data_IF_343361723588
#
_entry.id   IF_343361723588
#
_cell.length_a   1.000
_cell.length_b   1.000
_cell.length_c   1.000
_cell.angle_alpha   90.00
_cell.angle_beta   90.00
_cell.angle_gamma   90.00
#
_symmetry.space_group_name_H-M   'P 1'
#
loop_
_entity.id
_entity.type
_entity.pdbx_description
1 polymer ?
#
# COMPACT_ATOMS: atom_id res chain seq x y z
N UNK A 1 13.77 -2.09 1.83
CA UNK A 1 13.32 -2.76 1.92
C UNK A 1 11.91 -2.89 3.54
N UNK A 2 11.14 -3.12 3.60
CA UNK A 2 10.10 -3.63 4.50
C UNK A 2 10.15 -4.77 4.97
N UNK A 3 10.25 -5.79 6.65
CA UNK A 3 9.58 -6.75 6.66
C UNK A 3 8.49 -6.47 7.24
N UNK A 4 7.51 -7.22 7.34
CA UNK A 4 6.19 -6.92 8.46
C UNK A 4 5.33 -7.68 8.24
N UNK A 5 4.48 -7.62 9.47
CA UNK A 5 3.41 -8.80 9.22
C UNK A 5 2.18 -8.45 8.38
N UNK A 6 1.64 -9.51 7.83
CA UNK A 6 0.39 -8.81 6.90
C UNK A 6 -0.78 -8.13 7.97
N UNK A 7 -0.94 -6.82 7.36
CA UNK A 7 -1.83 -6.00 8.20
C UNK A 7 -3.42 -6.45 8.19
N UNK A 8 -3.94 -7.53 7.11
CA UNK A 8 -5.41 -7.97 6.92
C UNK A 8 -4.95 -9.32 6.84
N UNK A 9 -6.70 -10.12 7.05
CA UNK A 9 -6.73 -10.99 7.08
C UNK A 9 -7.20 -11.79 5.28
N UNK A 10 -6.23 -12.64 5.47
CA UNK A 10 -6.17 -13.20 3.75
C UNK A 10 -7.78 -13.01 3.02
N UNK A 11 -8.55 -13.50 3.52
CA UNK A 11 -10.29 -13.05 2.67
C UNK A 11 -10.84 -12.08 3.39
N UNK A 12 -10.50 -11.14 3.57
CA UNK A 12 -10.97 -9.69 4.41
C UNK A 12 -9.88 -8.18 3.98
N UNK A 13 -10.43 -8.08 2.97
CA UNK A 13 -9.45 -6.73 3.18
C UNK A 13 -10.07 -5.80 3.82
N UNK A 14 -10.99 -5.52 4.57
CA UNK A 14 -11.88 -4.18 4.99
C UNK A 14 -11.56 -4.53 6.49
N UNK A 15 -10.87 -5.41 6.84
CA UNK A 15 -9.98 -5.33 8.71
C UNK A 15 -8.82 -5.22 8.64
N UNK A 16 -8.35 -4.61 9.25
CA UNK A 16 -6.76 -4.50 9.55
C UNK A 16 -6.53 -5.34 10.97
N UNK A 17 -5.85 -6.66 10.91
CA UNK A 17 -5.78 -7.94 12.09
C UNK A 17 -3.97 -8.14 11.67
N UNK A 18 -3.26 -7.99 12.69
CA UNK A 18 -1.66 -8.38 12.44
C UNK A 18 -1.88 -10.30 12.40
N UNK A 19 -1.62 -10.71 11.18
CA UNK A 19 -1.18 -11.71 11.25
C UNK A 19 0.12 -12.26 11.17
N UNK A 20 0.26 -12.81 12.71
CA UNK A 20 2.00 -13.39 12.84
C UNK A 20 2.30 -14.82 12.44
N UNK A 21 1.47 -15.30 11.54
CA UNK A 21 1.98 -16.38 11.00
C UNK A 21 2.64 -15.68 9.70
N UNK A 22 2.38 -14.39 8.95
CA UNK A 22 2.86 -14.37 7.70
C UNK A 22 3.95 -13.21 7.44
N UNK A 23 5.03 -13.27 7.48
CA UNK A 23 5.67 -11.82 7.25
C UNK A 23 5.68 -12.03 5.53
N UNK A 24 5.43 -10.75 5.17
CA UNK A 24 5.51 -10.04 3.91
C UNK A 24 7.26 -9.77 3.93
N UNK A 25 7.47 -9.37 2.47
CA UNK A 25 8.85 -8.45 1.91
C UNK A 25 8.27 -7.65 1.07
N UNK A 26 8.09 -6.38 0.84
CA UNK A 26 7.82 -5.21 0.13
C UNK A 26 8.72 -4.10 0.21
N UNK A 27 9.18 -3.47 -0.73
CA UNK A 27 9.56 -2.44 -1.34
C UNK A 27 8.46 -0.92 -0.78
N UNK A 28 9.48 -0.01 0.26
CA UNK A 28 8.58 0.84 0.72
C UNK A 28 8.68 1.96 -0.20
N UNK A 29 7.38 2.57 -1.00
CA UNK A 29 7.01 3.17 -2.04
C UNK A 29 7.03 4.78 -1.49
N UNK A 30 6.34 5.13 -0.36
CA UNK A 30 5.77 6.18 0.32
C UNK A 30 5.87 6.43 1.70
N UNK A 31 6.39 7.24 2.61
CA UNK A 31 6.29 7.35 3.93
C UNK A 31 5.46 8.03 4.43
N UNK A 32 5.09 8.31 5.62
CA UNK A 32 4.59 9.03 6.77
C UNK A 32 4.08 10.23 6.08
N UNK A 33 3.53 11.61 5.84
CA UNK A 33 3.26 12.60 5.54
C UNK A 33 3.37 12.90 4.30
N UNK A 34 4.06 11.71 3.15
CA UNK A 34 3.98 11.79 1.64
C UNK A 34 2.80 11.92 0.97
N UNK A 35 2.30 12.41 -0.40
CA UNK A 35 1.92 12.23 -1.39
C UNK A 35 2.24 11.53 -2.53
N UNK A 36 1.33 10.46 -2.45
CA UNK A 36 1.63 9.03 -3.72
C UNK A 36 0.78 8.92 -4.85
N UNK A 37 1.21 9.19 -5.95
CA UNK A 37 0.73 8.71 -7.37
C UNK A 37 1.40 8.00 -8.20
N UNK A 38 0.17 7.14 -8.93
CA UNK A 38 0.72 6.18 -10.06
C UNK A 38 0.22 6.74 -11.59
N UNK A 39 1.08 7.09 -12.11
CA UNK A 39 1.06 7.66 -13.41
C UNK A 39 1.42 7.02 -14.74
N UNK A 40 0.17 6.62 -16.08
CA UNK A 40 0.97 5.83 -16.81
C UNK A 40 1.47 4.38 -16.37
N UNK A 41 1.53 3.89 -14.69
CA UNK A 41 1.80 2.53 -14.59
C UNK A 41 3.21 2.99 -13.54
N UNK A 42 3.94 4.57 -13.35
CA UNK A 42 4.83 4.61 -12.73
C UNK A 42 4.68 5.69 -11.01
N UNK A 43 5.15 4.70 -10.30
CA UNK A 43 5.27 5.49 -8.60
C UNK A 43 6.04 7.12 -8.76
N UNK A 44 5.17 8.05 -8.54
CA UNK A 44 5.15 9.44 -8.28
C UNK A 44 5.30 9.69 -6.83
N UNK A 45 6.14 10.26 -5.89
CA UNK A 45 5.87 10.74 -4.87
C UNK A 45 6.27 12.27 -4.96
N UNK A 46 5.21 13.29 -4.61
CA UNK A 46 5.43 14.68 -4.46
C UNK A 46 6.72 15.17 -4.19
N UNK A 47 7.57 15.71 -4.67
CA UNK A 47 8.89 16.64 -4.46
C UNK A 47 10.18 15.41 -3.96
N UNK A 48 9.49 14.33 -4.76
CA UNK A 48 10.84 13.11 -4.78
C UNK A 48 10.82 13.16 -6.05
N UNK A 49 12.51 13.23 -6.42
CA UNK A 49 12.57 13.00 -7.98
C UNK A 49 12.99 11.81 -8.32
N UNK A 50 13.81 11.01 -7.67
CA UNK A 50 14.09 10.03 -7.62
C UNK A 50 13.64 8.28 -8.43
N UNK A 51 14.04 7.99 -9.12
CA UNK A 51 13.35 6.82 -9.33
C UNK A 51 12.73 5.46 -8.35
N UNK A 52 11.58 5.29 -8.00
CA UNK A 52 10.94 4.82 -6.87
C UNK A 52 10.35 3.25 -7.55
N UNK A 53 10.80 2.34 -6.48
CA UNK A 53 10.05 0.89 -6.91
C UNK A 53 11.04 0.10 -8.34
N UNK A 54 10.52 -1.28 -8.84
CA UNK A 54 10.88 -1.72 -9.63
C UNK A 54 10.65 -1.34 -10.82
N UNK A 55 11.44 -0.51 -11.95
CA UNK A 55 11.20 0.71 -12.83
C UNK A 55 11.22 -0.60 -14.21
N UNK A 56 11.78 -1.49 -14.09
CA UNK A 56 11.35 -2.46 -14.87
C UNK A 56 9.91 -3.06 -14.78
N UNK A 57 9.54 -3.68 -13.84
CA UNK A 57 8.50 -4.04 -13.63
C UNK A 57 7.29 -2.49 -13.81
N UNK A 58 7.58 -1.83 -13.83
CA UNK A 58 6.72 -0.55 -14.48
C UNK A 58 6.44 -0.73 -15.34
N UNK A 59 7.81 -0.16 -16.34
CA UNK A 59 7.35 -0.49 -17.74
C UNK A 59 6.49 -1.48 -18.09
N UNK A 60 7.31 -2.66 -17.74
CA UNK A 60 6.18 -4.23 -18.18
C UNK A 60 4.92 -3.72 -17.86
N UNK A 61 4.11 -3.01 -17.26
CA UNK A 61 3.08 -3.02 -16.16
C UNK A 61 2.21 -2.08 -17.15
N UNK A 62 2.88 -1.05 -17.34
CA UNK A 62 2.69 0.62 -18.50
C UNK A 62 2.57 -0.42 -19.41
N UNK A 63 3.12 -0.97 -20.73
CA UNK A 63 3.34 -1.72 -21.73
C UNK A 63 2.15 -2.58 -21.97
N UNK A 64 1.49 -3.10 -21.10
CA UNK A 64 0.55 -4.13 -21.42
C UNK A 64 -0.90 -3.52 -21.80
N UNK A 65 -0.84 -4.11 -23.20
CA UNK A 65 -2.43 -3.41 -23.39
C UNK A 65 -3.57 -3.91 -22.56
N UNK A 66 -3.93 -5.35 -22.31
CA UNK A 66 -5.11 -5.88 -22.00
C UNK A 66 -4.52 -6.50 -20.14
N UNK A 67 -3.80 -6.17 -19.00
CA UNK A 67 -3.78 -6.37 -17.86
C UNK A 67 -4.48 -7.84 -17.89
N UNK A 68 -5.28 -7.50 -17.87
CA UNK A 68 -6.87 -8.90 -17.04
C UNK A 68 -6.49 -10.03 -17.58
N UNK A 69 -6.41 -9.76 -19.68
CA UNK A 69 -5.70 -11.15 -19.84
C UNK A 69 -4.86 -11.76 -19.30
N UNK A 70 -4.37 -11.19 -18.20
CA UNK A 70 -2.79 -11.79 -17.82
C UNK A 70 -2.81 -12.18 -16.37
N UNK A 71 -4.28 -11.97 -16.04
CA UNK A 71 -5.16 -12.26 -14.88
C UNK A 71 -4.30 -11.37 -13.85
N UNK A 72 -4.34 -10.22 -14.37
CA UNK A 72 -3.67 -9.02 -13.34
C UNK A 72 -4.87 -8.41 -12.89
N UNK A 73 -4.93 -8.08 -11.61
CA UNK A 73 -6.17 -7.19 -11.01
C UNK A 73 -5.56 -5.88 -11.47
N UNK A 74 -6.50 -5.56 -11.61
CA UNK A 74 -6.69 -3.99 -12.37
C UNK A 74 -6.76 -2.47 -11.06
N UNK A 75 -8.72 -3.29 -10.63
CA UNK A 75 -9.11 -2.49 -9.52
C UNK A 75 -7.84 -2.13 -8.50
N UNK A 76 -8.37 -1.24 -7.92
CA UNK A 76 -7.03 -0.85 -6.75
C UNK A 76 -7.77 -0.53 -5.37
N UNK A 77 -7.13 -0.14 -4.46
CA UNK A 77 -7.77 0.93 -2.97
C UNK A 77 -7.70 1.84 -3.45
N UNK A 78 -9.19 2.51 -3.08
CA UNK A 78 -10.26 1.59 -2.41
C UNK A 78 -11.09 0.80 -2.94
N UNK A 79 -10.98 0.79 -4.37
CA UNK A 79 -12.11 0.35 -4.88
C UNK A 79 -13.42 0.94 -4.93
N UNK A 80 -13.36 2.43 -5.16
CA UNK A 80 -14.74 3.17 -5.12
C UNK A 80 -14.60 3.69 -6.99
N UNK A 81 -15.42 3.54 -7.40
CA UNK A 81 -16.04 3.74 -8.97
C UNK A 81 -15.49 5.86 -8.87
N UNK A 82 -16.43 6.49 -7.79
CA UNK A 82 -15.83 8.15 -8.37
C UNK A 82 -14.21 7.99 -8.35
N UNK A 83 -13.59 7.75 -7.82
CA UNK A 83 -12.07 7.85 -8.05
C UNK A 83 -11.21 7.96 -8.91
N UNK A 84 -11.92 6.89 -9.80
CA UNK A 84 -11.19 6.14 -11.50
C UNK A 84 -9.57 5.63 -10.89
N UNK A 85 -9.41 5.07 -9.84
CA UNK A 85 -8.04 4.82 -9.37
C UNK A 85 -7.90 3.04 -9.60
N UNK A 86 -6.69 2.91 -10.34
CA UNK A 86 -6.61 1.43 -11.13
C UNK A 86 -4.80 1.29 -10.96
N UNK A 87 -4.49 -0.04 -11.17
CA UNK A 87 -3.14 -0.09 -10.85
C UNK A 87 -1.96 0.83 -12.25
N UNK A 88 -2.77 1.75 -13.01
CA UNK A 88 -1.60 2.16 -13.76
C UNK A 88 -2.42 4.08 -13.34
N UNK A 89 -3.16 3.94 -12.82
CA UNK A 89 -3.54 5.56 -12.83
C UNK A 89 -4.37 5.53 -11.54
N UNK A 90 -3.29 6.30 -10.14
CA UNK A 90 -3.78 6.05 -8.69
C UNK A 90 -3.67 7.42 -7.99
N UNK A 91 -4.40 7.39 -7.56
CA UNK A 91 -4.11 8.77 -6.34
C UNK A 91 -4.66 9.69 -6.87
N UNK A 92 -4.05 11.12 -6.66
CA UNK A 92 -3.18 10.99 -5.19
C UNK A 92 -3.54 10.91 -3.92
N UNK A 93 -2.71 10.05 -3.40
CA UNK A 93 -3.17 9.48 -2.05
C UNK A 93 -2.06 9.62 -1.31
N UNK A 94 -2.28 11.22 -0.51
CA UNK A 94 -1.98 11.28 1.06
C UNK A 94 -1.55 10.27 1.87
N UNK A 95 -0.46 9.90 2.53
CA UNK A 95 -0.11 9.10 3.42
C UNK A 95 -0.23 9.96 4.88
N UNK A 96 -1.01 9.23 5.83
CA UNK A 96 -1.35 9.69 6.69
C UNK A 96 -0.01 9.50 7.80
N UNK A 97 0.83 10.36 8.37
CA UNK A 97 1.89 10.66 9.47
C UNK A 97 1.13 10.73 10.93
N UNK A 98 1.52 10.18 11.84
CA UNK A 98 1.24 10.63 13.36
C UNK A 98 1.13 12.00 13.61
N UNK A 99 0.16 12.62 14.45
CA UNK A 99 -0.26 13.44 14.38
C UNK A 99 -1.11 15.05 13.44
N UNK A 100 -1.14 14.38 12.14
CA UNK A 100 -1.53 14.65 11.21
C UNK A 100 -3.22 15.04 11.30
N UNK A 101 -3.77 16.08 11.16
CA UNK A 101 -5.14 16.69 10.49
C UNK A 101 -5.78 16.12 9.60
N UNK A 102 -6.90 15.49 9.21
CA UNK A 102 -7.47 15.93 8.37
C UNK A 102 -8.92 15.90 8.64
N UNK A 103 -9.57 16.82 7.08
CA UNK A 103 -11.04 17.17 7.28
C UNK A 103 -11.57 16.09 6.26
N UNK A 104 -12.77 15.56 7.26
CA UNK A 104 -13.82 14.66 6.55
C UNK A 104 -14.65 14.86 5.90
N UNK A 105 -14.53 14.07 4.90
CA UNK A 105 -15.58 14.54 3.61
C UNK A 105 -15.36 13.04 2.69
N UNK A 106 -16.47 12.23 1.87
CA UNK A 106 -16.36 11.50 1.27
C UNK A 106 -15.21 10.86 0.76
N UNK A 107 -14.18 11.58 -0.17
CA UNK A 107 -12.71 11.26 -0.32
C UNK A 107 -12.38 10.78 0.66
N UNK A 108 -11.85 11.51 1.62
CA UNK A 108 -10.88 11.04 3.06
C UNK A 108 -11.79 10.10 3.99
N UNK A 109 -13.35 10.07 3.79
CA UNK A 109 -13.47 8.87 4.20
C UNK A 109 -13.42 7.35 3.91
N UNK A 110 -13.24 7.61 2.35
CA UNK A 110 -12.94 6.17 1.47
C UNK A 110 -11.65 6.13 1.80
N UNK A 111 -10.66 7.05 1.48
CA UNK A 111 -9.23 6.78 1.66
C UNK A 111 -8.84 6.39 3.05
N UNK A 112 -9.40 6.36 4.22
CA UNK A 112 -9.11 6.29 5.18
C UNK A 112 -9.76 5.56 6.65
N UNK A 113 -11.21 5.39 6.41
CA UNK A 113 -12.29 4.62 7.06
C UNK A 113 -11.17 3.31 7.77
N UNK A 114 -10.67 2.60 6.85
CA UNK A 114 -10.29 1.19 7.99
C UNK A 114 -9.33 1.85 8.34
N UNK A 115 -8.10 2.56 8.19
CA UNK A 115 -7.03 3.22 9.22
C UNK A 115 -8.00 3.72 10.43
N UNK A 116 -9.23 4.42 10.65
CA UNK A 116 -9.52 5.23 11.38
C UNK A 116 -10.27 4.07 12.10
N UNK A 117 -11.09 3.16 11.36
CA UNK A 117 -12.01 2.33 12.35
C UNK A 117 -10.97 1.44 13.16
N UNK A 118 -9.59 0.77 12.72
CA UNK A 118 -8.53 0.23 13.15
C UNK A 118 -8.10 1.01 14.71
N UNK A 119 -7.87 2.52 14.23
CA UNK A 119 -7.01 3.47 15.20
C UNK A 119 -8.28 3.44 16.49
N UNK A 120 -9.49 3.80 15.73
CA UNK A 120 -10.64 3.68 16.96
C UNK A 120 -11.30 2.54 17.50
N UNK A 121 -10.63 1.25 17.16
CA UNK A 121 -11.74 0.30 17.69
C UNK A 121 -12.92 0.28 17.47
N UNK A 122 -13.66 1.27 16.53
CA UNK A 122 -14.89 1.80 16.46
C UNK A 122 -15.55 1.66 14.84
N UNK A 123 -16.53 1.56 14.11
CA UNK A 123 -17.26 1.63 13.19
C UNK A 123 -17.15 3.09 12.78
N UNK A 124 -17.02 3.14 11.63
CA UNK A 124 -17.03 4.55 10.85
C UNK A 124 -17.73 4.52 10.02
N UNK A 125 -18.67 5.47 9.60
CA UNK A 125 -19.69 5.43 8.65
C UNK A 125 -19.84 6.93 7.60
N UNK A 126 -20.58 6.72 6.73
CA UNK A 126 -21.13 7.66 5.78
C UNK A 126 -22.72 8.12 5.71
N UNK A 127 -23.11 8.68 6.54
CA UNK A 127 -24.39 8.95 6.30
C UNK A 127 -24.50 10.63 6.06
N UNK A 128 -25.49 10.43 4.94
CA UNK A 128 -25.99 11.57 4.46
C UNK A 128 -24.98 12.92 3.90
N UNK A 129 -23.86 12.55 3.32
CA UNK A 129 -22.60 12.97 3.69
C UNK A 129 -21.73 13.09 4.04
N UNK A 130 -22.20 12.95 5.67
CA UNK A 130 -21.58 13.35 6.83
C UNK A 130 -20.85 12.08 7.55
N UNK A 131 -19.74 11.95 7.77
CA UNK A 131 -18.47 10.84 8.56
C UNK A 131 -19.12 10.60 9.95
N UNK A 132 -19.04 9.92 10.29
CA UNK A 132 -19.63 9.49 11.76
C UNK A 132 -18.52 8.33 12.66
N UNK A 133 -18.06 8.28 14.24
CA UNK A 133 -18.06 7.50 14.49
C UNK A 133 -18.25 6.83 15.61
N UNK A 134 -18.83 5.76 15.11
CA UNK A 134 -20.58 5.16 16.41
C UNK A 134 -21.35 5.91 15.70
N UNK A 135 -21.74 6.89 17.06
CA UNK A 135 -22.81 7.61 16.70
C UNK A 135 -22.57 9.21 16.78
N UNK A 136 -20.80 9.98 16.88
CA UNK A 136 -20.28 10.73 17.26
C UNK A 136 -20.03 11.32 15.93
N UNK A 137 -20.77 12.52 15.20
CA UNK A 137 -20.27 13.25 13.97
C UNK A 137 -18.69 13.76 14.16
N UNK A 138 -17.90 13.48 13.00
CA UNK A 138 -16.45 13.98 13.21
C UNK A 138 -16.36 14.82 11.79
N UNK A 139 -15.53 16.15 11.86
CA UNK A 139 -15.54 17.01 11.08
C UNK A 139 -13.78 16.76 10.30
N UNK A 140 -13.51 16.33 11.32
CA UNK A 140 -11.80 16.21 11.28
C UNK A 140 -11.68 14.86 11.95
N UNK A 141 -10.30 14.38 11.33
CA UNK A 141 -9.58 13.55 12.49
C UNK A 141 -7.79 13.76 12.33
N UNK A 142 -7.22 13.12 14.11
CA UNK A 142 -6.45 13.74 14.04
C UNK A 142 -6.00 11.96 14.02
N UNK A 143 -4.77 11.78 13.19
CA UNK A 143 -4.26 10.45 13.03
C UNK A 143 -3.01 10.05 14.54
N UNK A 144 -3.16 8.76 14.94
CA UNK A 144 -2.79 8.64 16.20
C UNK A 144 -0.99 7.94 15.85
N UNK A 145 -1.42 7.43 14.63
CA UNK A 145 -0.05 6.25 14.40
C UNK A 145 0.46 6.23 12.84
N UNK A 146 1.52 6.46 12.12
CA UNK A 146 2.47 5.93 10.92
C UNK A 146 2.05 5.39 10.22
N UNK A 147 1.87 5.60 8.91
CA UNK A 147 1.35 4.29 8.03
C UNK A 147 2.25 4.80 6.54
N UNK A 148 2.64 3.75 5.99
CA UNK A 148 3.20 3.49 4.87
C UNK A 148 2.44 2.89 3.84
N UNK A 149 3.22 3.37 2.14
CA UNK A 149 3.03 2.95 1.04
C UNK A 149 4.03 1.41 0.61
N UNK A 150 3.34 0.23 0.36
CA UNK A 150 4.49 -1.00 0.39
C UNK A 150 4.35 -1.23 -1.35
N UNK A 151 5.02 -1.70 -2.12
CA UNK A 151 4.53 -2.17 -3.18
C UNK A 151 5.82 -3.63 -3.66
N UNK A 152 5.34 -4.52 -3.80
CA UNK A 152 6.33 -5.72 -4.02
C UNK A 152 6.78 -5.91 -5.75
N UNK A 153 8.57 -5.92 -5.73
CA UNK A 153 8.93 -5.91 -7.04
C UNK A 153 8.34 -6.82 -8.26
N UNK A 154 7.52 -7.76 -7.97
CA UNK A 154 6.83 -8.08 -8.96
C UNK A 154 5.66 -7.81 -9.41
N UNK A 155 5.66 -6.32 -9.81
CA UNK A 155 4.21 -5.43 -9.51
C UNK A 155 2.77 -6.61 -10.24
N UNK A 156 3.24 -7.44 -11.20
CA UNK A 156 2.39 -7.75 -11.89
C UNK A 156 1.59 -9.20 -11.13
N UNK A 157 2.29 -9.70 -10.53
CA UNK A 157 1.80 -10.64 -9.11
C UNK A 157 2.11 -10.07 -8.04
N UNK A 158 1.62 -9.18 -7.08
CA UNK A 158 2.27 -8.74 -6.03
C UNK A 158 0.82 -8.29 -4.95
N UNK A 159 0.64 -9.19 -3.84
CA UNK A 159 -0.77 -8.33 -3.15
C UNK A 159 0.18 -7.44 -2.27
N UNK A 160 -0.07 -6.14 -2.33
CA UNK A 160 0.35 -5.09 -1.35
C UNK A 160 -0.52 -3.76 -1.59
N UNK A 161 0.20 -3.30 -0.80
CA UNK A 161 -0.52 -1.49 -0.72
C UNK A 161 -1.59 -1.12 -1.88
N UNK A 162 -1.27 -1.12 -3.34
CA UNK A 162 -2.14 -1.17 -3.81
C UNK A 162 -3.83 -1.29 -4.31
N UNK A 163 -3.95 -2.73 -3.72
CA UNK A 163 -5.05 -3.21 -3.12
C UNK A 163 -5.65 -3.64 -1.78
N UNK A 164 -4.91 -3.29 -1.06
CA UNK A 164 -4.90 -3.26 0.75
C UNK A 164 -5.10 -1.96 1.25
N UNK A 165 -4.40 -1.20 0.89
CA UNK A 165 -4.37 -0.07 1.18
C UNK A 165 -2.88 0.79 1.95
N UNK A 166 -2.70 1.15 3.09
CA UNK A 166 -1.79 1.38 3.76
C UNK A 166 -1.24 0.58 5.23
N UNK A 167 0.31 0.46 5.18
CA UNK A 167 0.59 -0.31 6.22
C UNK A 167 0.82 0.74 7.47
N UNK A 168 0.22 0.04 8.27
CA UNK A 168 0.33 0.87 9.87
C UNK A 168 1.84 0.47 10.22
N UNK A 169 2.54 1.39 11.03
CA UNK A 169 3.99 1.12 11.48
C UNK A 169 4.34 0.13 12.74
N UNK A 170 3.15 -0.31 13.32
CA UNK A 170 3.14 -1.23 14.22
C UNK A 170 3.46 -2.67 13.65
N UNK A 171 3.09 -3.07 12.49
CA UNK A 171 3.18 -4.30 11.56
C UNK A 171 4.71 -4.19 11.04
N UNK A 172 5.57 -3.34 11.02
CA UNK A 172 6.77 -3.52 10.84
C UNK A 172 7.99 -3.90 11.50
N UNK A 173 8.37 -5.09 11.06
CA UNK A 173 9.30 -6.26 12.14
C UNK A 173 10.43 -5.17 12.05
N UNK A 174 11.21 -4.93 10.67
CA UNK A 174 11.75 -4.48 10.41
C UNK A 174 12.42 -4.11 8.79
N UNK A 175 13.64 -3.90 8.50
CA UNK A 175 14.35 -3.65 7.31
C UNK A 175 15.11 -4.58 6.45
N UNK A 176 14.89 -5.01 5.64
CA UNK A 176 15.57 -6.16 5.31
C UNK A 176 16.87 -5.58 4.12
N UNK A 177 18.42 -5.50 5.07
CA UNK A 177 19.55 -5.12 4.47
C UNK A 177 20.21 -5.30 3.21
N UNK A 178 20.50 -6.84 3.37
CA UNK A 178 20.98 -8.09 2.68
C UNK A 178 20.77 -9.58 2.32
N UNK A 179 20.81 -9.81 0.63
CA UNK A 179 20.34 -10.85 0.54
C UNK A 179 20.85 -12.16 1.05
N UNK A 180 20.25 -12.86 2.15
CA UNK A 180 20.70 -13.97 2.45
C UNK A 180 20.86 -15.28 1.83
N UNK A 181 20.00 -15.63 1.00
CA UNK A 181 19.43 -16.76 0.01
C UNK A 181 19.16 -16.34 -1.51
N UNK A 182 19.47 -17.18 -2.49
CA UNK A 182 18.76 -16.26 -3.84
C UNK A 182 19.00 -17.58 -4.74
N UNK A 183 17.43 -18.37 -5.48
CA UNK A 183 17.82 -19.05 -6.10
C UNK A 183 16.70 -18.76 -7.49
N UNK A 184 17.39 -19.39 -8.55
CA UNK A 184 16.68 -19.35 -10.02
C UNK A 184 15.17 -20.20 -9.91
N UNK A 185 14.63 -19.50 -10.36
CA UNK A 185 13.39 -19.79 -10.20
C UNK A 185 12.55 -21.01 -10.72
N UNK A 186 13.28 -20.93 -11.58
CA UNK A 186 13.30 -22.47 -12.70
C UNK A 186 14.08 -23.69 -12.78
N UNK A 187 15.50 -23.43 -12.24
CA UNK A 187 16.07 -24.43 -11.77
C UNK A 187 16.29 -24.88 -10.47
N UNK A 188 15.96 -23.86 -9.01
CA UNK A 188 16.48 -24.10 -7.98
C UNK A 188 17.98 -23.74 -7.90
N UNK A 189 18.64 -23.17 -8.89
CA UNK A 189 20.18 -23.49 -8.84
C UNK A 189 20.34 -21.78 -7.95
N UNK A 190 21.58 -22.35 -6.43
CA UNK A 190 21.65 -20.86 -6.11
C UNK A 190 22.21 -19.64 -6.77
N UNK A 191 22.25 -18.54 -6.94
CA UNK A 191 22.78 -17.25 -7.57
C UNK A 191 23.54 -16.58 -6.68
N UNK A 192 24.58 -17.42 -6.83
CA UNK A 192 26.16 -16.96 -5.66
C UNK A 192 26.12 -15.77 -5.73
N UNK A 193 25.90 -15.07 -6.28
CA UNK A 193 26.64 -13.45 -7.27
C UNK A 193 25.46 -12.90 -6.40
N UNK A 194 24.39 -13.43 -5.54
CA UNK A 194 23.49 -12.31 -5.16
C UNK A 194 23.44 -12.44 -3.78
N UNK A 195 24.17 -13.35 -3.06
CA UNK A 195 24.68 -13.76 -1.80
C UNK A 195 25.01 -12.68 -1.19
N UNK A 196 24.83 -11.88 0.29
CA UNK A 196 25.25 -10.81 0.78
C UNK A 196 25.33 -9.36 0.50
N UNK A 197 24.73 -9.31 -0.85
CA UNK A 197 24.11 -8.44 -1.76
C UNK A 197 23.91 -7.23 -0.80
N UNK A 198 23.91 -5.98 -0.80
CA UNK A 198 22.70 -4.94 0.09
C UNK A 198 21.83 -4.82 -1.00
N UNK A 199 20.50 -4.82 0.04
CA UNK A 199 19.10 -4.29 -0.87
C UNK A 199 19.11 -2.73 -0.52
N UNK A 200 18.80 -2.19 -1.76
CA UNK A 200 18.78 -0.69 -2.33
C UNK A 200 17.56 -0.53 -1.99
#
# INVERSE_FOLDING_TARGET
VLVFNFPYQMNRWDSIRMNVMQYYVKRCIALPGDTLEIRGGFYKVRGCREQLGNYEAQQYLAGLQLPEKQGIVVGTFPYDQSLGWNIREFGPLPIPQKDQIVIMNHTTYLLYRQLIAWEQKNKIELKQGQVFIGDSLIHQYCFKKNYYFVSGDNMANSQDSRYWGMLPEEYIVGKATRIWNSKEKYTDQIRWERILMKIK
#
